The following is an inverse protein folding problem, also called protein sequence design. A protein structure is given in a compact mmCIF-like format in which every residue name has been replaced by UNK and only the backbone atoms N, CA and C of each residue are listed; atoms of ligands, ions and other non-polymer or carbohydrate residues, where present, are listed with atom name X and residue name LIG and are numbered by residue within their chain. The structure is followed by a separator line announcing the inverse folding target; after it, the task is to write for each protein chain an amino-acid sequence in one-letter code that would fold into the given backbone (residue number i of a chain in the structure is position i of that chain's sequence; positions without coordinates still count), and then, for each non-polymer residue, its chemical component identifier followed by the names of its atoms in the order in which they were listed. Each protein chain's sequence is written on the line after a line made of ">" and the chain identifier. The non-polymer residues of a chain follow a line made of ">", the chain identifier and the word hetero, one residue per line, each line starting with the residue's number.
data_IF_736285909354
#
_entry.id   IF_736285909354
#
_cell.length_a   1.000
_cell.length_b   1.000
_cell.length_c   1.000
_cell.angle_alpha   90.00
_cell.angle_beta   90.00
_cell.angle_gamma   90.00
#
_symmetry.space_group_name_H-M   'P 1'
#
loop_
_entity.id
_entity.type
_entity.pdbx_description
1 polymer ?
#
# COMPACT_ATOMS: atom_id res chain seq x y z
N UNK A 1 0.17 26.61 7.28
CA UNK A 1 -1.33 25.99 6.21
C UNK A 1 -1.37 24.35 6.31
N UNK A 2 -2.14 24.28 6.76
CA UNK A 2 -2.41 22.39 6.33
C UNK A 2 -2.48 21.38 5.35
N UNK A 3 -2.18 22.40 4.00
CA UNK A 3 -2.15 22.07 2.72
C UNK A 3 -0.63 22.15 1.97
N UNK A 4 0.34 22.02 3.05
CA UNK A 4 1.55 22.21 2.37
C UNK A 4 2.21 21.00 1.77
N UNK A 5 2.57 20.91 0.85
CA UNK A 5 3.10 19.82 -0.70
C UNK A 5 4.30 18.95 0.04
N UNK A 6 4.66 18.25 0.81
CA UNK A 6 5.75 17.25 1.14
C UNK A 6 6.24 16.53 -0.51
N UNK A 7 7.54 17.03 -0.46
CA UNK A 7 8.49 15.56 -1.44
C UNK A 7 9.09 14.64 -0.48
N UNK A 8 9.51 13.33 -1.09
CA UNK A 8 9.52 12.28 -0.40
C UNK A 8 10.19 10.89 -1.26
N UNK A 9 10.69 10.03 -0.95
CA UNK A 9 11.01 9.37 -1.99
C UNK A 9 10.61 7.71 -1.34
N UNK A 10 10.23 6.98 -1.95
CA UNK A 10 10.03 5.15 -1.14
C UNK A 10 10.78 4.34 -0.65
N UNK A 11 11.03 4.33 0.80
CA UNK A 11 12.17 3.77 1.16
C UNK A 11 12.42 2.01 1.25
N UNK A 12 10.99 1.53 1.57
CA UNK A 12 10.94 0.11 1.38
C UNK A 12 9.30 -0.17 0.72
N UNK A 13 9.28 -1.45 -0.32
CA UNK A 13 7.81 -1.89 -0.43
C UNK A 13 8.02 -3.21 0.33
N UNK A 14 7.13 -3.86 1.21
CA UNK A 14 7.67 -5.20 1.85
C UNK A 14 6.22 -6.08 1.54
N UNK A 15 7.08 -7.01 0.99
CA UNK A 15 6.19 -7.87 0.37
C UNK A 15 5.68 -9.32 1.12
N UNK A 16 5.71 -8.65 2.84
CA UNK A 16 5.57 -9.97 3.31
C UNK A 16 3.69 -10.20 3.85
N UNK A 17 2.97 -10.39 2.54
CA UNK A 17 2.02 -11.14 2.66
C UNK A 17 1.90 -12.76 2.55
N UNK A 18 1.36 -13.09 3.61
CA UNK A 18 0.96 -14.62 3.40
C UNK A 18 -0.39 -14.93 2.92
N UNK A 19 -0.28 -15.16 2.05
CA UNK A 19 -1.91 -16.07 0.77
C UNK A 19 -2.18 -16.69 1.82
N UNK A 20 -3.19 -16.78 2.69
CA UNK A 20 -3.83 -17.38 3.82
C UNK A 20 -4.83 -17.97 2.85
N UNK A 21 -4.96 -18.28 1.46
CA UNK A 21 -5.65 -19.04 0.65
C UNK A 21 -5.27 -20.48 0.43
N UNK A 22 -3.78 -20.81 1.01
CA UNK A 22 -3.13 -21.73 0.33
C UNK A 22 -3.17 -22.92 1.40
N UNK A 23 -4.15 -22.95 2.19
CA UNK A 23 -3.81 -24.08 2.94
C UNK A 23 -5.31 -25.45 2.58
N UNK A 24 -4.65 -25.74 1.34
CA UNK A 24 -5.53 -27.06 0.98
C UNK A 24 -5.45 -27.90 1.69
N UNK A 25 -6.22 -28.67 3.38
CA UNK A 25 -5.75 -29.68 3.93
C UNK A 25 -6.63 -30.48 3.16
N UNK A 26 -5.80 -31.88 2.62
CA UNK A 26 -5.73 -33.19 2.05
C UNK A 26 -6.99 -33.76 2.74
N UNK A 27 -8.08 -33.95 2.80
CA UNK A 27 -9.24 -34.96 3.26
C UNK A 27 -10.01 -35.06 2.61
N UNK A 28 -10.08 -37.15 2.17
CA UNK A 28 -10.47 -37.61 1.43
C UNK A 28 -12.00 -37.85 1.87
N UNK A 29 -12.59 -37.39 2.05
CA UNK A 29 -14.32 -37.01 1.58
C UNK A 29 -15.11 -36.17 0.68
N UNK A 30 -16.86 -36.75 0.42
CA UNK A 30 -17.07 -36.56 -1.10
C UNK A 30 -17.21 -34.76 -1.37
N UNK A 31 -17.24 -34.78 -2.71
CA UNK A 31 -17.03 -33.37 -2.94
C UNK A 31 -18.66 -32.97 -3.20
N UNK A 32 -19.18 -31.98 -1.73
CA UNK A 32 -20.07 -31.00 -2.42
C UNK A 32 -19.72 -29.75 -2.26
N UNK A 33 -20.11 -29.61 -4.34
CA UNK A 33 -20.09 -27.75 -5.00
C UNK A 33 -20.61 -27.01 -3.90
N UNK A 34 -19.66 -25.75 -3.14
CA UNK A 34 -20.40 -24.92 -2.70
C UNK A 34 -20.32 -23.68 -3.54
N UNK A 35 -21.48 -23.25 -4.17
CA UNK A 35 -21.58 -21.95 -4.85
C UNK A 35 -19.90 -20.95 -4.46
N UNK A 36 -19.21 -20.82 -5.91
CA UNK A 36 -17.85 -19.87 -6.30
C UNK A 36 -18.33 -18.80 -5.26
N UNK A 37 -17.89 -18.23 -4.61
CA UNK A 37 -17.03 -17.45 -3.91
C UNK A 37 -16.40 -16.76 -4.26
N UNK A 38 -16.25 -15.99 -5.15
CA UNK A 38 -15.65 -15.04 -6.48
C UNK A 38 -15.45 -13.96 -5.56
N UNK A 39 -15.12 -13.57 -4.43
CA UNK A 39 -15.14 -11.88 -3.67
C UNK A 39 -13.62 -12.19 -3.70
N UNK A 40 -12.77 -11.60 -4.33
CA UNK A 40 -11.27 -11.59 -4.23
C UNK A 40 -11.42 -9.71 -3.52
N UNK A 41 -10.95 -9.56 -2.31
CA UNK A 41 -9.93 -8.05 -1.65
C UNK A 41 -9.16 -7.95 -1.96
N UNK A 42 -8.80 -6.55 -2.48
CA UNK A 42 -7.61 -5.79 -3.04
C UNK A 42 -6.59 -5.81 -1.93
N UNK A 43 -5.32 -6.99 -2.49
CA UNK A 43 -4.06 -7.03 -1.86
C UNK A 43 -3.61 -5.50 -1.43
N UNK A 44 -3.52 -4.99 0.03
CA UNK A 44 -3.06 -3.76 0.27
C UNK A 44 -1.31 -3.98 0.42
N UNK A 45 -0.28 -3.67 -0.10
CA UNK A 45 1.07 -3.76 -0.07
C UNK A 45 1.79 -2.60 1.18
N UNK A 46 2.31 -2.82 2.01
CA UNK A 46 2.97 -1.51 2.78
C UNK A 46 3.78 -0.91 2.22
N UNK A 47 3.73 0.14 1.82
CA UNK A 47 5.25 1.11 1.52
C UNK A 47 5.46 2.02 2.91
N UNK A 48 6.52 2.38 2.84
CA UNK A 48 7.33 3.89 3.63
C UNK A 48 8.33 4.59 2.95
N UNK A 49 7.81 5.62 3.02
CA UNK A 49 7.97 6.81 2.48
C UNK A 49 8.89 7.38 3.47
N UNK A 50 10.01 8.05 2.94
CA UNK A 50 10.88 8.89 3.50
C UNK A 50 10.50 10.44 2.78
N UNK A 51 10.39 11.63 3.89
CA UNK A 51 10.09 13.25 3.48
C UNK A 51 12.05 13.29 3.16
N UNK A 52 12.02 13.93 2.17
CA UNK A 52 13.40 14.82 1.42
C UNK A 52 13.66 16.03 2.44
N UNK A 53 12.50 16.87 2.30
CA UNK A 53 12.01 18.33 2.93
C UNK A 53 11.48 18.53 3.64
N UNK A 54 10.95 18.84 4.87
CA UNK A 54 10.40 19.04 5.39
C UNK A 54 10.42 20.42 5.98
N UNK A 55 9.39 21.83 6.13
CA UNK A 55 9.31 22.87 6.12
C UNK A 55 9.41 23.23 8.05
N UNK A 56 10.20 23.95 8.40
CA UNK A 56 10.16 24.53 9.67
C UNK A 56 9.18 24.26 10.53
N UNK A 57 8.04 24.93 9.84
CA UNK A 57 6.65 25.56 10.14
C UNK A 57 5.55 23.90 10.20
N UNK A 58 6.03 22.57 9.58
CA UNK A 58 4.86 21.81 9.20
C UNK A 58 4.93 20.99 10.50
N UNK A 59 3.89 20.39 11.39
CA UNK A 59 3.61 19.85 12.57
C UNK A 59 3.60 18.52 11.52
N UNK A 60 4.41 17.41 12.08
CA UNK A 60 3.82 16.14 12.34
C UNK A 60 3.26 15.88 12.74
N UNK A 61 2.21 15.31 12.70
CA UNK A 61 1.65 14.63 13.76
C UNK A 61 0.67 12.97 13.01
N UNK A 62 1.28 12.03 14.15
CA UNK A 62 1.14 10.73 14.46
C UNK A 62 -0.69 10.32 14.07
N UNK A 63 -1.01 10.09 13.09
CA UNK A 63 -2.82 9.44 12.65
C UNK A 63 -3.04 10.38 11.59
N UNK A 64 -2.54 11.25 11.40
CA UNK A 64 -2.80 12.02 10.31
C UNK A 64 -3.23 11.18 8.74
N UNK A 65 -3.90 11.31 7.93
CA UNK A 65 -4.42 10.72 6.71
C UNK A 65 -3.31 11.97 5.66
N UNK A 66 -3.34 11.45 4.61
CA UNK A 66 -2.91 12.10 3.26
C UNK A 66 -3.20 11.58 2.39
N UNK A 67 -2.80 12.12 0.87
CA UNK A 67 -3.30 12.22 -0.34
C UNK A 67 -1.50 11.28 -1.10
N UNK A 68 -1.22 10.32 -1.28
CA UNK A 68 -0.09 10.67 -2.13
C UNK A 68 -0.32 10.39 -3.37
N UNK A 69 0.64 10.79 -4.44
CA UNK A 69 0.91 10.60 -5.51
C UNK A 69 2.41 10.53 -5.50
N UNK A 70 2.40 8.99 -6.83
CA UNK A 70 3.63 8.76 -6.98
C UNK A 70 3.92 9.74 -8.35
N UNK A 71 4.91 10.38 -8.83
CA UNK A 71 5.20 11.00 -9.84
C UNK A 71 6.43 9.91 -10.84
N UNK A 72 5.97 9.80 -11.76
CA UNK A 72 7.58 9.02 -12.53
C UNK A 72 8.26 10.33 -12.66
N UNK A 73 9.72 9.81 -12.54
CA UNK A 73 10.83 10.26 -13.13
C UNK A 73 11.09 11.03 -14.53
N UNK A 74 10.33 10.40 -15.43
CA UNK A 74 10.06 11.17 -16.77
C UNK A 74 9.09 11.82 -16.94
N UNK A 75 8.50 12.76 -15.81
CA UNK A 75 7.48 14.09 -16.02
C UNK A 75 8.64 15.12 -15.13
N UNK A 76 9.38 15.43 -15.08
CA UNK A 76 10.45 16.39 -14.31
C UNK A 76 11.56 16.86 -15.63
N UNK A 77 11.50 15.64 -16.35
CA UNK A 77 12.16 16.36 -17.71
C UNK A 77 11.55 17.33 -18.42
N UNK A 78 9.71 17.70 -18.56
CA UNK A 78 9.22 17.90 -19.08
C UNK A 78 8.07 19.21 -18.69
N UNK A 79 8.78 19.81 -17.94
CA UNK A 79 8.19 20.76 -17.46
C UNK A 79 9.71 21.82 -16.74
#
# INVERSE_FOLDING_TARGET
>A
DDNARLTGHVVSIVAGIEDRDRSSGSNLLPNVNPAFSWVRLAQRIPVRIAFDEVPGNFRMIAGRTATVSIIDDTQEAQR
#
